data_IF_883633806913
#
_entry.id   IF_883633806913
#
_cell.length_a   1.000
_cell.length_b   1.000
_cell.length_c   1.000
_cell.angle_alpha   90.00
_cell.angle_beta   90.00
_cell.angle_gamma   90.00
#
_symmetry.space_group_name_H-M   'P 1'
#
loop_
_entity.id
_entity.type
_entity.pdbx_description
1 polymer ?
#
# COMPACT_ATOMS: atom_id res chain seq x y z
N UNK A 1 -28.54 10.01 -17.58
CA UNK A 1 -29.08 9.33 -17.69
C UNK A 1 -28.39 8.68 -16.03
N UNK A 2 -28.67 8.46 -14.90
CA UNK A 2 -28.78 7.67 -13.71
C UNK A 2 -28.30 5.98 -14.31
N UNK A 3 -27.87 5.88 -13.55
CA UNK A 3 -27.62 3.83 -13.77
C UNK A 3 -29.13 3.57 -13.12
N UNK A 4 -29.93 4.10 -12.43
CA UNK A 4 -31.12 3.62 -11.36
C UNK A 4 -32.14 3.79 -12.75
N UNK A 5 -31.95 4.32 -13.77
CA UNK A 5 -33.11 4.93 -14.82
C UNK A 5 -32.96 3.89 -16.00
N UNK A 6 -31.34 3.61 -16.46
CA UNK A 6 -31.11 2.85 -17.36
C UNK A 6 -30.64 0.93 -17.10
N UNK A 7 -30.56 0.46 -15.92
CA UNK A 7 -30.61 -0.81 -15.53
C UNK A 7 -31.70 -1.38 -14.82
N UNK A 8 -32.48 -2.27 -15.89
CA UNK A 8 -33.54 -2.98 -15.24
C UNK A 8 -33.42 -3.93 -13.81
N UNK A 9 -34.30 -3.71 -13.39
CA UNK A 9 -34.17 -4.06 -11.88
C UNK A 9 -32.71 -4.25 -10.53
N UNK A 10 -32.14 -2.54 -11.04
CA UNK A 10 -31.38 -1.95 -10.68
C UNK A 10 -31.18 -2.20 -9.26
N UNK A 11 -32.04 -1.85 -8.21
CA UNK A 11 -31.74 -2.03 -6.75
C UNK A 11 -31.80 -3.49 -6.17
N UNK A 12 -32.41 -4.48 -7.21
CA UNK A 12 -32.23 -5.91 -7.30
C UNK A 12 -30.97 -6.10 -7.42
N UNK A 13 -30.14 -5.53 -8.44
CA UNK A 13 -28.68 -5.93 -9.09
C UNK A 13 -27.89 -5.56 -7.95
N UNK A 14 -28.09 -4.35 -7.79
CA UNK A 14 -27.09 -3.87 -6.53
C UNK A 14 -27.29 -4.65 -5.54
N UNK A 15 -28.47 -4.98 -4.69
CA UNK A 15 -28.49 -5.90 -3.89
C UNK A 15 -27.97 -7.19 -4.13
N UNK A 16 -27.75 -8.00 -4.92
CA UNK A 16 -27.54 -9.10 -5.21
C UNK A 16 -25.67 -9.16 -5.44
N UNK A 17 -24.93 -7.62 -5.87
CA UNK A 17 -23.89 -7.64 -6.23
C UNK A 17 -23.36 -7.61 -4.44
N UNK A 18 -24.04 -6.66 -3.83
CA UNK A 18 -23.60 -6.52 -2.30
C UNK A 18 -23.77 -7.88 -1.17
N UNK A 19 -24.57 -8.48 -1.77
CA UNK A 19 -24.21 -9.86 -0.44
C UNK A 19 -23.48 -10.39 -1.40
N UNK A 20 -23.07 -10.42 -2.55
CA UNK A 20 -21.77 -11.41 -2.69
C UNK A 20 -20.18 -10.36 -2.33
N UNK A 21 -20.55 -9.66 -2.01
CA UNK A 21 -19.43 -8.77 -1.79
C UNK A 21 -18.90 -9.45 -0.60
N UNK A 22 -20.21 -9.14 0.45
CA UNK A 22 -20.34 -9.58 1.85
C UNK A 22 -19.82 -10.63 2.31
N UNK A 23 -20.35 -11.60 1.37
CA UNK A 23 -20.35 -12.70 1.39
C UNK A 23 -18.85 -14.12 1.36
N UNK A 24 -18.24 -13.00 0.15
CA UNK A 24 -16.91 -13.46 -0.59
C UNK A 24 -15.71 -12.71 1.03
N UNK A 25 -16.43 -11.95 1.28
CA UNK A 25 -15.09 -11.23 2.45
C UNK A 25 -15.31 -11.82 3.47
N UNK A 26 -16.65 -12.34 4.36
CA UNK A 26 -16.99 -12.98 5.66
C UNK A 26 -16.04 -14.39 5.41
N UNK A 27 -16.37 -15.00 4.46
CA UNK A 27 -15.50 -16.23 4.14
C UNK A 27 -14.01 -16.03 4.37
N UNK A 28 -13.55 -15.14 3.59
CA UNK A 28 -11.58 -14.98 3.34
C UNK A 28 -11.28 -14.43 4.75
N UNK A 29 -12.11 -13.18 5.50
CA UNK A 29 -11.94 -13.41 6.92
C UNK A 29 -11.86 -14.41 7.72
N UNK A 30 -12.96 -15.44 7.73
CA UNK A 30 -13.62 -16.59 9.00
C UNK A 30 -12.58 -17.74 8.75
N UNK A 31 -12.30 -18.34 6.90
CA UNK A 31 -11.84 -19.36 6.94
C UNK A 31 -10.50 -18.95 6.32
N UNK A 32 -9.84 -18.10 6.24
CA UNK A 32 -8.16 -17.75 5.48
C UNK A 32 -7.49 -16.87 6.94
N UNK A 33 -8.32 -15.69 7.85
CA UNK A 33 -7.77 -14.92 8.08
C UNK A 33 -6.90 -13.71 7.89
N UNK A 34 -5.48 -13.20 8.56
CA UNK A 34 -4.86 -12.58 8.49
C UNK A 34 -3.80 -13.27 7.12
N UNK A 35 -3.45 -12.38 6.38
CA UNK A 35 -3.32 -12.98 4.93
C UNK A 35 -1.34 -12.29 4.84
N UNK A 36 -0.83 -12.69 5.61
CA UNK A 36 0.97 -12.22 5.17
C UNK A 36 1.39 -11.98 3.93
N UNK A 37 1.82 -11.25 3.38
CA UNK A 37 2.43 -11.17 2.11
C UNK A 37 3.40 -12.45 2.12
N UNK A 38 3.12 -13.17 0.98
CA UNK A 38 4.07 -14.47 0.94
C UNK A 38 3.55 -15.66 1.37
N UNK A 39 2.56 -15.13 2.37
CA UNK A 39 2.41 -16.57 2.96
C UNK A 39 1.43 -18.07 2.47
N UNK A 40 1.15 -19.02 3.00
CA UNK A 40 0.55 -20.06 3.30
C UNK A 40 -0.79 -19.59 2.70
N UNK A 41 -1.38 -18.54 4.15
CA UNK A 41 -2.53 -18.01 3.79
C UNK A 41 -3.10 -17.04 2.57
N UNK A 42 -2.16 -16.15 2.42
CA UNK A 42 -2.76 -15.26 1.33
C UNK A 42 -2.74 -16.25 -0.08
N UNK A 43 -2.01 -17.36 -0.59
CA UNK A 43 -1.92 -18.13 -1.49
C UNK A 43 -3.49 -19.20 -1.58
N UNK A 44 -3.97 -19.53 -0.13
CA UNK A 44 -5.35 -19.94 0.01
C UNK A 44 -5.98 -18.76 -0.04
N UNK A 45 -5.72 -17.71 -0.45
CA UNK A 45 -7.08 -16.84 -0.30
C UNK A 45 -7.20 -16.46 -1.65
N UNK A 46 -6.14 -15.70 -2.90
CA UNK A 46 -5.64 -16.55 -4.16
C UNK A 46 -6.59 -17.24 -4.58
N UNK A 47 -6.39 -18.62 -4.38
CA UNK A 47 -6.84 -19.72 -5.15
C UNK A 47 -8.56 -19.69 -4.88
N UNK A 48 -9.37 -19.53 -3.57
CA UNK A 48 -10.58 -19.27 -3.63
C UNK A 48 -10.96 -18.31 -4.47
N UNK A 49 -10.10 -16.96 -4.09
CA UNK A 49 -10.84 -15.62 -5.18
C UNK A 49 -10.60 -15.94 -6.94
N UNK A 50 -9.63 -17.14 -7.09
CA UNK A 50 -9.20 -17.54 -8.67
C UNK A 50 -10.55 -18.41 -8.83
N UNK A 51 -10.89 -19.02 -8.09
CA UNK A 51 -11.83 -20.45 -8.05
C UNK A 51 -13.42 -19.99 -8.22
N UNK A 52 -13.65 -19.08 -7.69
CA UNK A 52 -14.70 -17.72 -8.12
C UNK A 52 -14.61 -16.77 -9.41
N UNK A 53 -13.48 -16.22 -9.49
CA UNK A 53 -13.26 -16.03 -11.03
C UNK A 53 -13.86 -16.74 -12.22
N UNK A 54 -13.25 -18.21 -12.15
CA UNK A 54 -13.20 -19.01 -13.09
C UNK A 54 -14.64 -18.88 -13.51
N UNK A 55 -15.67 -18.82 -12.82
CA UNK A 55 -17.05 -19.08 -12.95
C UNK A 55 -17.46 -17.64 -13.99
N UNK A 56 -16.93 -16.92 -13.77
CA UNK A 56 -17.12 -15.70 -14.71
C UNK A 56 -16.59 -15.08 -15.82
N UNK A 57 -15.12 -15.60 -16.22
CA UNK A 57 -14.13 -14.72 -17.20
C UNK A 57 -14.13 -16.05 -18.22
N UNK A 58 -12.90 -16.08 -19.17
CA UNK A 58 -12.67 -16.75 -20.15
C UNK A 58 -11.29 -17.66 -19.87
N UNK A 59 -10.47 -17.03 -18.89
CA UNK A 59 -9.16 -17.51 -18.31
C UNK A 59 -8.95 -16.79 -16.96
N UNK A 60 -8.40 -17.54 -16.31
CA UNK A 60 -7.75 -17.09 -15.35
C UNK A 60 -6.11 -17.83 -14.51
N UNK A 61 -5.29 -16.87 -14.85
CA UNK A 61 -3.93 -17.36 -14.51
C UNK A 61 -3.26 -16.62 -13.15
N UNK A 62 -2.19 -17.46 -12.77
CA UNK A 62 -1.49 -16.98 -11.78
C UNK A 62 -0.19 -16.19 -12.12
N UNK A 63 0.29 -15.77 -12.06
CA UNK A 63 1.90 -14.88 -12.57
C UNK A 63 2.60 -14.89 -10.78
N UNK A 64 3.34 -16.01 -10.77
CA UNK A 64 4.06 -15.67 -9.40
C UNK A 64 5.34 -14.89 -9.77
N UNK A 65 5.63 -14.37 -8.71
CA UNK A 65 6.77 -13.32 -8.43
C UNK A 65 7.79 -13.46 -6.76
N UNK A 66 8.63 -12.88 -7.13
CA UNK A 66 9.98 -13.31 -5.75
C UNK A 66 9.40 -11.70 -4.96
N UNK A 67 9.17 -12.04 -3.17
CA UNK A 67 9.13 -10.71 -2.95
C UNK A 67 10.32 -11.50 -1.57
N UNK A 68 10.61 -10.17 -0.68
CA UNK A 68 11.04 -10.26 0.94
C UNK A 68 9.99 -9.01 1.92
N UNK A 69 9.09 -10.11 2.21
CA UNK A 69 7.72 -9.00 2.89
C UNK A 69 7.86 -8.75 4.05
N UNK A 70 9.10 -8.56 5.18
CA UNK A 70 9.73 -8.12 5.58
C UNK A 70 10.32 -6.71 5.20
N UNK A 71 11.26 -6.75 4.19
CA UNK A 71 11.98 -5.87 3.84
C UNK A 71 11.25 -4.39 3.91
N UNK A 72 9.81 -4.29 3.92
CA UNK A 72 9.62 -2.56 3.40
C UNK A 72 9.01 -2.00 4.78
N UNK A 73 8.40 -3.07 5.64
CA UNK A 73 8.27 -2.37 7.18
C UNK A 73 9.64 -3.01 8.10
N UNK A 74 10.59 -3.48 7.45
CA UNK A 74 12.06 -3.53 8.26
C UNK A 74 12.60 -2.19 8.56
N UNK A 75 12.39 -1.23 7.59
CA UNK A 75 13.17 -0.24 7.43
C UNK A 75 13.01 0.75 9.02
N UNK A 76 11.89 0.72 9.63
CA UNK A 76 11.66 1.27 11.12
C UNK A 76 12.20 0.69 12.12
N UNK A 77 12.78 -0.81 11.94
CA UNK A 77 13.29 -1.10 13.18
C UNK A 77 14.98 -0.73 12.97
N UNK A 78 15.48 -0.90 11.77
CA UNK A 78 17.06 -0.05 11.36
C UNK A 78 16.41 1.67 11.49
N UNK A 79 15.89 2.09 11.42
CA UNK A 79 15.90 3.59 11.71
C UNK A 79 15.94 3.69 13.21
N UNK A 80 15.13 3.32 13.84
CA UNK A 80 14.90 3.37 15.44
C UNK A 80 16.00 2.64 15.69
N UNK A 81 17.09 1.65 15.57
CA UNK A 81 17.97 1.05 15.90
C UNK A 81 19.19 2.57 15.76
N UNK A 82 19.11 3.14 14.34
CA UNK A 82 20.33 3.92 14.26
C UNK A 82 19.85 5.43 15.00
N UNK A 83 18.82 5.94 14.80
CA UNK A 83 18.76 6.82 15.76
C UNK A 83 19.27 6.77 17.43
N UNK A 84 18.78 5.53 17.82
CA UNK A 84 19.22 5.23 19.44
C UNK A 84 20.97 5.66 19.24
N UNK A 85 21.23 4.67 18.71
CA UNK A 85 22.62 4.72 18.60
C UNK A 85 23.80 5.93 18.53
N UNK A 86 22.76 6.15 17.21
CA UNK A 86 23.34 7.67 17.24
C UNK A 86 23.20 8.74 18.40
N UNK A 87 21.98 9.08 18.48
CA UNK A 87 22.01 9.89 19.79
C UNK A 87 22.94 9.63 21.03
N UNK A 88 22.73 8.57 21.34
CA UNK A 88 24.17 7.95 22.04
C UNK A 88 25.85 8.04 21.76
N UNK A 89 26.42 7.41 20.59
CA UNK A 89 27.41 8.12 20.25
C UNK A 89 27.82 9.57 20.07
N UNK A 90 26.61 10.32 19.56
CA UNK A 90 26.95 12.27 20.00
C UNK A 90 27.30 12.38 21.09
N UNK A 91 26.54 12.11 22.74
CA UNK A 91 27.15 12.12 23.52
C UNK A 91 28.05 11.50 24.25
N UNK A 92 28.56 10.32 23.31
CA UNK A 92 29.91 9.74 23.66
C UNK A 92 30.97 10.70 23.26
N UNK A 93 30.71 11.74 22.16
CA UNK A 93 31.86 12.67 21.58
C UNK A 93 32.13 11.84 20.17
N UNK A 94 31.49 11.36 19.69
CA UNK A 94 31.21 10.65 17.92
C UNK A 94 30.63 11.10 17.04
N UNK A 95 30.19 12.26 16.80
CA UNK A 95 29.44 13.36 16.27
C UNK A 95 29.75 13.07 14.70
N UNK A 96 30.68 12.71 14.46
CA UNK A 96 30.76 12.33 12.99
C UNK A 96 30.45 10.57 12.77
N UNK A 97 30.51 9.90 13.58
CA UNK A 97 29.77 8.60 13.18
C UNK A 97 28.12 8.31 14.03
N UNK A 98 27.62 9.30 14.76
CA UNK A 98 26.52 10.12 14.88
C UNK A 98 25.64 10.37 13.69
N UNK A 99 26.35 10.89 13.02
CA UNK A 99 25.84 11.57 11.47
C UNK A 99 25.58 10.43 10.51
N UNK A 100 26.62 9.76 10.35
CA UNK A 100 26.56 8.81 9.66
C UNK A 100 25.18 7.89 9.72
N UNK A 101 25.19 7.17 11.09
CA UNK A 101 24.05 6.80 11.34
C UNK A 101 22.89 6.90 11.48
N UNK A 102 22.44 8.25 11.76
CA UNK A 102 21.38 9.19 11.26
C UNK A 102 21.08 9.50 9.54
N UNK A 103 22.21 9.43 8.58
CA UNK A 103 21.66 9.61 7.24
C UNK A 103 21.89 7.97 6.96
N UNK A 104 22.22 6.94 7.55
CA UNK A 104 21.73 5.89 7.03
C UNK A 104 20.39 5.54 7.70
N UNK A 105 19.74 5.40 8.48
CA UNK A 105 18.53 5.56 9.13
C UNK A 105 17.43 6.57 8.11
N UNK A 106 17.93 7.79 7.85
CA UNK A 106 17.30 8.71 6.54
C UNK A 106 17.45 7.64 5.62
N UNK A 107 18.20 7.42 4.79
CA UNK A 107 18.36 6.91 3.18
C UNK A 107 17.62 5.38 3.50
N UNK A 108 17.67 4.65 4.32
CA UNK A 108 16.48 3.84 4.14
C UNK A 108 15.30 4.12 4.63
N UNK A 109 14.80 4.87 5.17
CA UNK A 109 13.37 5.57 5.42
C UNK A 109 13.44 6.09 3.81
N UNK A 110 13.74 7.02 3.32
CA UNK A 110 13.64 7.59 1.96
C UNK A 110 13.79 6.35 0.97
N UNK A 111 14.29 5.71 0.65
CA UNK A 111 14.42 4.93 0.00
C UNK A 111 13.56 3.68 -0.03
N UNK A 112 13.08 2.87 0.94
CA UNK A 112 11.60 1.83 1.59
C UNK A 112 10.55 2.89 1.03
N UNK A 113 10.55 3.63 2.08
CA UNK A 113 9.09 4.37 2.21
C UNK A 113 8.42 5.08 1.27
N UNK A 114 9.66 6.57 1.35
CA UNK A 114 8.84 7.54 0.41
C UNK A 114 9.04 7.29 -0.85
N UNK A 115 9.84 6.28 -1.37
CA UNK A 115 10.64 5.57 -2.83
C UNK A 115 10.11 4.22 -3.29
N UNK A 116 9.18 3.60 -2.35
CA UNK A 116 9.16 2.18 -2.47
C UNK A 116 10.06 1.31 -3.02
N UNK A 117 11.55 1.96 -2.95
CA UNK A 117 12.53 0.99 -3.49
C UNK A 117 13.20 -0.62 -2.72
N UNK A 118 13.28 -1.33 -3.46
CA UNK A 118 13.51 -2.88 -2.80
C UNK A 118 15.11 -2.82 -1.95
N UNK A 119 15.26 -1.45 -1.40
CA UNK A 119 16.57 -1.50 -0.99
C UNK A 119 17.21 -2.21 -0.31
N UNK A 120 16.13 -2.61 0.83
CA UNK A 120 16.31 -3.78 2.16
C UNK A 120 16.41 -5.14 1.77
N UNK A 121 15.66 -5.57 0.66
CA UNK A 121 15.82 -6.61 0.39
C UNK A 121 16.48 -7.82 0.28
N UNK A 122 17.59 -7.32 -0.24
CA UNK A 122 18.80 -8.61 0.29
C UNK A 122 19.16 -8.82 1.61
N UNK A 123 18.89 -8.33 2.90
CA UNK A 123 19.00 -8.68 4.13
C UNK A 123 17.57 -9.22 4.77
N UNK A 124 16.98 -9.75 3.59
CA UNK A 124 15.32 -10.18 4.58
C UNK A 124 15.57 -11.53 3.82
N UNK A 125 14.55 -12.76 4.25
CA UNK A 125 14.39 -13.79 3.82
C UNK A 125 13.49 -13.27 2.64
N UNK A 126 13.76 -14.21 1.57
CA UNK A 126 12.55 -14.40 0.56
C UNK A 126 11.39 -15.39 0.58
N UNK A 127 10.38 -14.87 -0.17
CA UNK A 127 9.03 -15.95 -0.38
C UNK A 127 8.85 -15.43 -2.12
N UNK A 128 7.63 -16.60 -2.16
CA UNK A 128 6.59 -16.26 -3.22
C UNK A 128 5.76 -15.89 -3.16
N UNK A 129 4.95 -15.08 -4.11
CA UNK A 129 3.88 -14.37 -3.77
C UNK A 129 3.14 -14.71 -5.80
N UNK A 130 1.63 -14.49 -5.75
CA UNK A 130 1.50 -13.81 -6.96
C UNK A 130 0.21 -13.16 -7.08
N UNK A 131 0.02 -12.48 -8.56
CA UNK A 131 -0.90 -11.94 -8.48
C UNK A 131 -1.87 -12.79 -9.64
N UNK A 132 -3.59 -12.74 -9.00
CA UNK A 132 -4.05 -13.96 -9.89
C UNK A 132 -5.12 -12.17 -10.63
N UNK A 133 -4.98 -13.40 -12.18
CA UNK A 133 -5.47 -12.11 -13.46
C UNK A 133 -6.50 -12.84 -13.91
N UNK A 134 -7.29 -12.64 -14.29
CA UNK A 134 -8.68 -12.97 -14.55
C UNK A 134 -9.41 -11.97 -15.81
N UNK A 135 -9.33 -12.85 -16.89
CA UNK A 135 -9.79 -12.24 -18.02
C UNK A 135 -11.05 -12.57 -18.95
N UNK A 136 -11.76 -11.06 -19.26
CA UNK A 136 -12.71 -11.33 -19.78
C UNK A 136 -12.43 -11.07 -21.62
N UNK A 137 -12.53 -11.94 -22.87
CA UNK A 137 -12.10 -10.90 -23.41
C UNK A 137 -13.56 -10.52 -24.36
N UNK A 138 -13.01 -9.69 -25.26
CA UNK A 138 -14.33 -8.70 -26.04
C UNK A 138 -15.06 -9.62 -26.96
N UNK A 139 -15.92 -9.63 -28.15
CA UNK A 139 -16.22 -10.30 -29.16
C UNK A 139 -15.37 -10.15 -30.21
N UNK A 140 -14.69 -9.09 -30.40
CA UNK A 140 -13.66 -8.66 -31.74
C UNK A 140 -12.15 -9.19 -31.12
N UNK A 141 -11.32 -8.00 -32.09
CA UNK A 141 -10.13 -7.48 -31.42
C UNK A 141 -9.87 -6.57 -30.36
N UNK A 142 -9.01 -6.97 -29.51
CA UNK A 142 -8.27 -5.73 -28.49
C UNK A 142 -7.80 -4.67 -28.27
N UNK A 143 -8.70 -3.47 -28.43
CA UNK A 143 -8.50 -2.30 -29.07
C UNK A 143 -8.17 -1.33 -27.76
N UNK A 144 -8.56 -1.77 -26.35
CA UNK A 144 -8.54 -1.19 -25.41
C UNK A 144 -9.00 -2.39 -23.95
N UNK A 145 -8.17 -2.11 -22.75
CA UNK A 145 -8.27 -2.98 -21.58
C UNK A 145 -8.28 -2.07 -20.77
N UNK A 146 -9.78 -2.24 -19.83
CA UNK A 146 -9.89 -1.95 -18.78
C UNK A 146 -9.68 -2.84 -17.73
N UNK A 147 -8.55 -2.62 -16.51
CA UNK A 147 -7.99 -3.16 -15.17
C UNK A 147 -8.74 -3.10 -13.91
N UNK A 148 -9.28 -4.02 -13.32
CA UNK A 148 -9.82 -3.64 -12.23
C UNK A 148 -9.03 -4.41 -10.95
N UNK A 149 -8.32 -3.48 -10.26
CA UNK A 149 -7.40 -4.14 -9.15
C UNK A 149 -8.02 -3.94 -7.74
N UNK A 150 -7.50 -4.90 -6.79
CA UNK A 150 -7.07 -4.91 -5.86
C UNK A 150 -6.31 -5.86 -5.15
N UNK A 151 -5.52 -5.59 -4.20
CA UNK A 151 -4.52 -6.82 -3.32
C UNK A 151 -5.05 -7.35 -2.36
N UNK A 152 -4.71 -9.00 -2.23
CA UNK A 152 -5.10 -10.10 -1.55
C UNK A 152 -4.49 -10.33 -0.26
N UNK A 153 -3.54 -9.35 0.04
CA UNK A 153 -2.75 -9.59 1.49
C UNK A 153 -3.33 -9.18 2.20
N UNK A 154 -2.82 -8.36 3.52
CA UNK A 154 -3.25 -8.12 4.89
C UNK A 154 -2.23 -7.53 5.36
N UNK A 155 -1.69 -6.11 5.66
CA UNK A 155 -0.82 -5.94 6.92
C UNK A 155 -0.80 -6.40 8.39
N UNK A 156 0.46 -6.32 8.70
CA UNK A 156 0.84 -6.38 9.77
C UNK A 156 -0.34 -5.52 10.77
N UNK A 157 -0.67 -6.03 12.24
CA UNK A 157 -1.18 -4.50 13.01
C UNK A 157 -0.55 -3.60 13.21
N UNK A 158 -0.95 -2.52 13.08
CA UNK A 158 -0.15 -1.19 13.47
C UNK A 158 -0.35 -0.74 14.51
N UNK A 159 0.17 -0.88 15.77
CA UNK A 159 0.30 -1.03 16.98
C UNK A 159 -1.00 0.43 17.19
N UNK A 160 0.01 1.90 17.05
CA UNK A 160 -0.93 3.16 17.39
C UNK A 160 -1.91 3.26 16.87
N UNK A 161 -2.49 2.83 15.53
CA UNK A 161 -3.63 2.87 14.66
C UNK A 161 -4.69 2.29 15.59
N UNK A 162 -4.39 0.62 16.17
CA UNK A 162 -4.96 0.42 17.04
C UNK A 162 -5.33 0.81 18.45
N UNK A 163 -4.26 1.76 19.19
CA UNK A 163 -4.45 1.89 20.41
C UNK A 163 -4.96 3.25 20.23
N UNK A 164 -5.06 4.06 19.28
CA UNK A 164 -5.51 5.70 19.41
C UNK A 164 -5.88 6.02 18.04
N UNK A 165 -5.83 4.92 16.92
CA UNK A 165 -6.33 5.69 15.90
C UNK A 165 -5.06 6.15 15.07
N UNK A 166 -5.89 7.16 13.82
CA UNK A 166 -4.80 7.55 12.75
C UNK A 166 -4.07 8.72 13.71
N UNK A 167 -4.65 9.60 14.78
CA UNK A 167 -4.16 10.62 15.26
C UNK A 167 -2.86 10.32 16.34
N UNK A 168 -2.77 9.18 17.25
CA UNK A 168 -1.64 8.83 17.85
C UNK A 168 -0.47 8.22 16.89
N UNK A 169 -1.31 7.38 15.73
CA UNK A 169 -0.54 7.12 14.62
C UNK A 169 0.69 8.41 13.95
N UNK A 170 -0.41 9.23 13.21
CA UNK A 170 0.37 10.50 13.16
C UNK A 170 1.31 10.69 13.93
N UNK A 171 0.82 11.50 15.04
CA UNK A 171 1.40 11.69 16.23
C UNK A 171 2.75 11.49 16.76
N UNK A 172 2.81 10.00 16.59
CA UNK A 172 3.78 9.24 17.17
C UNK A 172 5.30 8.96 15.26
N UNK A 173 4.78 9.12 14.34
CA UNK A 173 5.66 8.97 13.67
C UNK A 173 5.91 10.69 13.32
N UNK A 174 5.08 12.06 13.43
CA UNK A 174 5.88 13.34 13.53
C UNK A 174 6.51 13.65 14.06
N UNK A 175 6.41 13.38 15.96
CA UNK A 175 7.35 13.39 16.72
C UNK A 175 9.05 13.04 16.25
N UNK A 176 9.08 11.27 16.10
CA UNK A 176 10.13 10.50 15.61
C UNK A 176 10.80 11.30 14.27
N UNK A 177 10.17 12.01 13.12
CA UNK A 177 10.57 12.72 12.54
C UNK A 177 11.45 14.09 12.66
N UNK A 178 10.58 14.60 13.77
CA UNK A 178 11.08 16.13 13.89
C UNK A 178 12.25 15.79 14.91
N UNK A 179 12.55 14.79 15.89
CA UNK A 179 14.02 14.42 16.57
C UNK A 179 14.87 13.79 15.47
N UNK A 180 14.18 13.35 14.20
CA UNK A 180 15.51 13.07 13.37
C UNK A 180 15.96 14.54 13.15
N UNK A 181 15.16 15.24 12.30
CA UNK A 181 15.64 16.66 11.86
C UNK A 181 16.51 17.53 12.72
N UNK A 182 16.26 17.70 14.31
CA UNK A 182 17.06 18.28 15.24
C UNK A 182 17.93 17.10 15.63
N UNK A 183 17.92 15.75 15.62
CA UNK A 183 19.42 15.39 16.03
C UNK A 183 20.32 15.57 14.72
N UNK A 184 20.09 15.37 13.27
CA UNK A 184 20.61 15.32 12.26
C UNK A 184 21.46 17.22 12.18
N UNK A 185 20.66 18.36 12.54
CA UNK A 185 20.66 19.76 12.69
C UNK A 185 22.27 19.45 13.27
N UNK A 186 21.86 19.14 14.99
CA UNK A 186 22.87 19.09 15.94
C UNK A 186 24.29 18.27 15.09
N UNK A 187 23.94 17.06 14.65
CA UNK A 187 25.35 16.71 14.31
C UNK A 187 26.26 17.33 13.10
N UNK A 188 25.37 17.87 12.21
CA UNK A 188 26.13 18.57 11.10
C UNK A 188 27.03 20.13 12.15
N UNK A 189 25.92 20.81 12.56
CA UNK A 189 26.53 21.94 13.10
C UNK A 189 27.89 21.60 13.83
N UNK A 190 27.86 20.25 14.86
CA UNK A 190 28.82 19.77 15.87
C UNK A 190 30.14 19.27 14.75
N UNK A 191 29.97 18.85 13.72
CA UNK A 191 31.01 19.05 12.96
C UNK A 191 31.47 20.29 12.05
N UNK A 192 30.82 21.15 12.17
CA UNK A 192 31.22 22.35 11.45
C UNK A 192 31.81 22.98 12.43
N UNK A 193 31.90 23.07 13.64
CA UNK A 193 32.55 24.00 14.76
C UNK A 193 33.49 23.15 15.24
N UNK A 194 34.47 21.85 14.75
CA UNK A 194 35.18 20.93 14.72
C UNK A 194 35.41 20.16 16.03
N UNK A 195 34.39 19.61 16.22
CA UNK A 195 33.52 18.30 16.87
C UNK A 195 33.66 17.43 16.74
N UNK A 196 34.41 16.44 15.83
CA UNK A 196 34.02 15.66 15.27
C UNK A 196 33.91 14.05 15.76
N UNK A 197 35.26 14.46 16.69
CA UNK A 197 36.12 13.18 17.50
C UNK A 197 36.27 13.23 18.80
N UNK A 198 35.44 14.28 19.11
CA UNK A 198 36.12 14.75 21.03
C UNK A 198 34.65 15.14 21.81
N UNK A 199 34.86 14.29 22.79
CA UNK A 199 34.08 14.59 24.18
C UNK A 199 33.94 15.92 24.41
N UNK A 200 32.51 16.22 24.26
CA UNK A 200 31.87 17.51 24.80
C UNK A 200 32.37 17.81 26.23
N UNK A 201 33.49 19.11 26.66
CA UNK A 201 34.13 18.74 27.93
C UNK A 201 32.74 19.57 29.21
N UNK A 202 32.02 20.36 28.28
CA UNK A 202 30.97 21.51 28.87
C UNK A 202 30.31 21.96 27.13
N UNK A 203 29.78 23.19 27.93
CA UNK A 203 29.23 24.15 26.90
C UNK A 203 28.22 23.93 25.99
N UNK A 204 27.56 24.30 24.83
CA UNK A 204 26.58 24.54 24.12
C UNK A 204 26.50 23.12 23.44
N UNK A 205 27.52 22.53 22.85
CA UNK A 205 27.12 21.07 22.08
C UNK A 205 27.02 19.55 23.23
N UNK A 206 26.89 19.74 24.67
CA UNK A 206 26.55 18.90 25.44
C UNK A 206 25.56 19.01 25.64
N UNK A 207 25.16 20.45 25.83
CA UNK A 207 23.27 20.59 26.18
C UNK A 207 22.97 20.45 25.43
N UNK A 208 23.48 20.38 23.70
CA UNK A 208 22.57 19.59 22.67
C UNK A 208 22.56 18.27 22.75
N UNK A 209 23.53 17.75 23.50
CA UNK A 209 23.26 16.21 23.36
C UNK A 209 22.11 15.53 24.03
N UNK A 210 22.38 16.01 25.87
CA UNK A 210 21.43 16.61 26.83
C UNK A 210 19.61 16.70 25.85
N UNK A 211 19.46 17.30 24.64
CA UNK A 211 18.57 17.57 24.17
C UNK A 211 18.20 16.78 23.39
N UNK A 212 19.07 16.08 22.63
CA UNK A 212 18.55 14.77 21.75
C UNK A 212 18.36 13.75 22.75
N UNK A 213 18.31 13.55 24.14
CA UNK A 213 18.35 12.33 24.87
C UNK A 213 16.50 12.02 24.92
N UNK A 214 16.16 13.33 24.57
CA UNK A 214 14.58 13.41 24.34
C UNK A 214 13.67 13.11 24.06
N UNK A 215 14.64 12.48 22.32
CA UNK A 215 13.70 11.89 21.35
C UNK A 215 13.64 10.57 21.50
N UNK A 216 14.62 9.78 22.65
CA UNK A 216 14.98 8.84 22.55
C UNK A 216 13.59 7.62 22.81
N UNK A 217 12.58 7.77 23.69
CA UNK A 217 11.11 7.52 24.08
C UNK A 217 10.90 6.96 22.73
N UNK A 218 10.64 8.54 22.08
CA UNK A 218 10.32 8.55 20.85
C UNK A 218 10.86 7.30 19.33
N UNK A 219 12.19 6.93 19.69
CA UNK A 219 12.68 5.86 18.56
C UNK A 219 12.70 4.68 19.14
N UNK A 220 12.27 4.84 20.54
CA UNK A 220 12.10 3.09 20.94
C UNK A 220 10.43 3.11 20.83
N UNK A 221 9.54 3.84 20.82
CA UNK A 221 7.89 3.85 20.13
C UNK A 221 8.14 3.05 18.74
N UNK A 222 9.09 3.90 17.90
CA UNK A 222 9.42 3.04 16.47
C UNK A 222 9.45 1.73 16.42
N UNK A 223 10.40 1.37 17.29
CA UNK A 223 10.58 -0.33 17.30
C UNK A 223 9.14 -1.01 17.64
N UNK A 224 8.14 -0.17 17.89
CA UNK A 224 7.45 -0.90 18.62
C UNK A 224 6.24 -0.74 17.26
N UNK A 225 6.34 -0.13 16.63
CA UNK A 225 5.55 0.10 15.62
C UNK A 225 4.37 -0.94 14.76
N UNK A 226 5.36 -1.63 14.37
CA UNK A 226 5.08 -3.10 13.68
C UNK A 226 4.41 -3.93 14.77
N UNK A 227 3.09 -4.77 15.09
CA UNK A 227 2.56 -5.86 15.54
C UNK A 227 3.61 -7.26 14.65
N UNK A 228 4.72 -7.55 14.70
CA UNK A 228 5.29 -8.93 13.76
C UNK A 228 4.39 -10.03 14.08
N UNK A 229 3.43 -10.17 15.04
CA UNK A 229 3.09 -11.26 15.00
C UNK A 229 1.25 -11.47 14.85
N UNK A 230 0.99 -10.73 14.51
CA UNK A 230 -0.22 -10.22 14.77
C UNK A 230 -0.19 -9.20 12.85
N UNK A 231 -1.03 -10.32 11.92
CA UNK A 231 -1.77 -10.31 10.70
C UNK A 231 -3.00 -9.87 10.57
N UNK A 232 -3.49 -8.54 10.33
CA UNK A 232 -4.99 -8.34 10.61
C UNK A 232 -6.01 -9.17 9.70
N UNK A 233 -7.55 -9.29 9.80
CA UNK A 233 -7.95 -9.84 9.04
C UNK A 233 -8.44 -9.21 7.23
N UNK A 234 -8.11 -7.70 7.50
CA UNK A 234 -7.72 -6.93 6.30
C UNK A 234 -8.94 -7.27 5.09
N UNK A 235 -10.11 -6.74 5.89
CA UNK A 235 -11.65 -6.96 5.61
C UNK A 235 -11.60 -5.79 4.67
N UNK A 236 -11.24 -4.36 4.94
CA UNK A 236 -11.70 -2.74 4.27
C UNK A 236 -10.41 -3.06 3.39
N UNK A 237 -8.91 -3.40 4.16
CA UNK A 237 -7.55 -3.14 3.38
C UNK A 237 -6.89 -4.63 2.92
N UNK A 238 -7.55 -5.19 2.06
CA UNK A 238 -7.93 -5.17 0.89
C UNK A 238 -8.74 -5.53 0.26
N UNK A 239 -9.68 -6.71 1.05
CA UNK A 239 -10.73 -7.39 0.90
C UNK A 239 -11.75 -6.76 -0.59
N UNK A 240 -12.15 -5.58 0.31
CA UNK A 240 -12.98 -4.87 -0.55
C UNK A 240 -12.67 -4.15 -2.07
N UNK A 241 -11.61 -4.51 -2.33
CA UNK A 241 -11.11 -4.13 -3.61
C UNK A 241 -10.96 -5.20 -4.11
N UNK A 242 -10.84 -6.13 -3.93
CA UNK A 242 -10.76 -7.83 -4.65
C UNK A 242 -12.11 -7.72 -4.80
N UNK A 243 -13.02 -8.06 -4.09
CA UNK A 243 -14.36 -8.69 -4.23
C UNK A 243 -15.31 -7.19 -5.44
N UNK A 244 -14.70 -6.21 -5.52
CA UNK A 244 -15.36 -5.23 -6.24
C UNK A 244 -14.89 -5.45 -7.43
N UNK A 245 -13.17 -5.75 -7.64
CA UNK A 245 -13.24 -6.29 -9.07
C UNK A 245 -13.70 -7.56 -9.45
N UNK A 246 -14.00 -8.82 -8.84
CA UNK A 246 -14.43 -9.82 -9.01
C UNK A 246 -16.56 -9.68 -9.21
N UNK A 247 -16.75 -8.83 -8.69
CA UNK A 247 -18.38 -8.17 -8.61
C UNK A 247 -18.39 -7.92 -10.03
N UNK A 248 -17.33 -7.06 -10.19
CA UNK A 248 -17.32 -6.22 -11.94
C UNK A 248 -17.62 -7.78 -13.27
N UNK A 249 -16.91 -8.56 -12.89
CA UNK A 249 -16.82 -9.79 -13.47
C UNK A 249 -18.00 -10.69 -13.36
N UNK A 250 -18.34 -10.75 -12.35
CA UNK A 250 -19.31 -11.94 -11.78
C UNK A 250 -21.01 -10.47 -12.76
N UNK A 251 -20.93 -9.50 -12.78
CA UNK A 251 -21.90 -8.53 -13.09
C UNK A 251 -22.15 -8.84 -14.37
N UNK A 252 -20.87 -8.37 -15.17
CA UNK A 252 -20.67 -8.99 -16.77
C UNK A 252 -21.17 -10.07 -17.16
N UNK A 253 -20.34 -11.13 -16.34
CA UNK A 253 -21.19 -12.34 -17.01
C UNK A 253 -22.74 -12.49 -17.16
N UNK A 254 -23.24 -12.46 -15.67
CA UNK A 254 -24.59 -12.80 -15.45
C UNK A 254 -25.49 -11.65 -16.04
N UNK A 255 -25.36 -11.08 -16.99
CA UNK A 255 -26.22 -10.10 -17.80
C UNK A 255 -25.87 -10.04 -19.38
N UNK A 256 -24.80 -11.42 -19.36
CA UNK A 256 -24.45 -11.89 -20.78
C UNK A 256 -24.06 -10.30 -21.51
N UNK A 257 -23.06 -9.25 -20.92
CA UNK A 257 -22.28 -8.16 -21.35
C UNK A 257 -20.78 -8.84 -21.94
N UNK A 258 -20.34 -8.52 -23.16
CA UNK A 258 -19.59 -8.67 -23.59
C UNK A 258 -19.18 -7.58 -24.53
N UNK A 259 -18.39 -6.75 -24.73
CA UNK A 259 -17.77 -5.72 -25.01
C UNK A 259 -17.34 -6.32 -27.15
N UNK A 260 -17.66 -5.12 -27.68
CA UNK A 260 -17.02 -5.50 -28.89
C UNK A 260 -15.82 -5.50 -28.66
N UNK A 261 -15.41 -4.65 -28.45
CA UNK A 261 -13.41 -4.15 -28.91
C UNK A 261 -12.40 -4.11 -27.37
N UNK A 262 -13.20 -4.16 -26.16
CA UNK A 262 -12.95 -3.96 -24.79
C UNK A 262 -12.84 -5.00 -23.92
N UNK A 263 -11.10 -5.41 -23.63
CA UNK A 263 -10.55 -6.84 -22.88
C UNK A 263 -11.05 -5.77 -21.60
N UNK A 264 -11.70 -6.90 -20.34
CA UNK A 264 -11.72 -6.24 -19.06
C UNK A 264 -11.08 -7.49 -18.22
N UNK A 265 -10.56 -7.34 -17.24
CA UNK A 265 -9.09 -7.47 -16.41
C UNK A 265 -9.62 -7.90 -14.98
N UNK A 266 -9.67 -8.59 -14.24
CA UNK A 266 -9.92 -8.68 -12.82
C UNK A 266 -8.18 -8.75 -12.48
N UNK A 267 -7.36 -8.09 -12.09
CA UNK A 267 -5.91 -8.30 -11.27
C UNK A 267 -6.06 -8.04 -9.97
N UNK A 268 -5.76 -9.39 -9.30
CA UNK A 268 -5.82 -9.42 -7.83
C UNK A 268 -4.56 -9.58 -7.54
N UNK A 269 -3.82 -8.53 -6.93
CA UNK A 269 -2.01 -8.80 -7.00
C UNK A 269 -1.80 -9.15 -5.47
N UNK A 270 -0.69 -9.75 -5.33
CA UNK A 270 -0.41 -10.29 -4.04
C UNK A 270 0.64 -9.32 -3.54
N UNK A 271 0.59 -9.37 -2.37
CA UNK A 271 1.69 -8.63 -1.35
C UNK A 271 2.06 -6.86 -1.74
N UNK A 272 1.39 -6.64 -1.32
CA UNK A 272 0.78 -4.91 -1.94
C UNK A 272 1.49 -4.44 -0.58
N UNK A 273 1.34 -5.01 1.02
CA UNK A 273 1.68 -4.50 1.97
C UNK A 273 3.25 -4.71 2.15
N UNK A 274 3.77 -5.34 1.59
CA UNK A 274 5.26 -5.50 1.66
C UNK A 274 5.95 -4.58 0.48
N UNK A 275 5.32 -3.50 0.31
CA UNK A 275 5.69 -2.48 -0.86
C UNK A 275 5.45 -2.61 -1.99
N UNK A 276 3.83 -2.82 -2.45
CA UNK A 276 3.39 -2.64 -4.14
C UNK A 276 3.86 -4.28 -4.82
N UNK A 277 4.75 -5.04 -4.20
CA UNK A 277 5.32 -6.14 -5.30
C UNK A 277 4.38 -6.44 -6.07
N UNK A 278 3.42 -6.77 -6.27
CA UNK A 278 2.58 -7.66 -7.01
C UNK A 278 2.18 -6.47 -8.35
N UNK A 279 2.18 -5.42 -7.91
CA UNK A 279 1.92 -3.97 -8.95
C UNK A 279 3.00 -4.13 -9.71
N UNK A 280 4.01 -4.08 -9.13
CA UNK A 280 5.56 -3.45 -9.98
C UNK A 280 5.69 -5.19 -10.62
N UNK A 281 5.62 -6.54 -10.11
CA UNK A 281 5.65 -7.49 -10.73
C UNK A 281 4.90 -7.17 -12.02
N UNK A 282 3.71 -7.18 -11.74
CA UNK A 282 2.46 -7.14 -12.85
C UNK A 282 2.87 -6.29 -14.04
N UNK A 283 3.07 -5.08 -13.98
CA UNK A 283 3.50 -3.58 -14.57
C UNK A 283 4.93 -4.00 -15.03
N UNK A 284 5.88 -4.62 -14.56
CA UNK A 284 7.06 -5.01 -15.13
C UNK A 284 6.68 -6.15 -16.53
N UNK A 285 5.66 -7.09 -16.18
CA UNK A 285 5.63 -7.94 -17.05
C UNK A 285 4.89 -7.85 -18.56
N UNK A 286 3.99 -6.60 -18.07
CA UNK A 286 2.49 -6.35 -19.04
C UNK A 286 3.42 -4.71 -19.43
N UNK A 287 4.26 -4.14 -19.31
CA UNK A 287 4.66 -3.16 -19.91
C UNK A 287 4.71 -2.68 -21.10
N UNK A 288 4.84 -3.70 -22.10
CA UNK A 288 5.17 -3.49 -23.77
C UNK A 288 3.45 -3.93 -24.21
N UNK A 289 2.41 -4.69 -23.75
CA UNK A 289 1.26 -4.70 -23.83
C UNK A 289 0.35 -3.98 -23.65
N UNK A 290 0.43 -3.13 -22.21
CA UNK A 290 -0.02 -1.76 -21.86
C UNK A 290 0.50 -0.85 -22.90
N UNK A 291 1.67 -0.36 -23.37
CA UNK A 291 1.65 0.49 -24.09
C UNK A 291 1.15 0.16 -25.81
N UNK A 292 0.84 -1.04 -26.09
CA UNK A 292 0.24 -1.59 -27.43
C UNK A 292 -0.99 -0.77 -27.50
N UNK A 293 -1.69 -1.35 -26.20
CA UNK A 293 -3.01 -1.14 -26.81
C UNK A 293 -3.67 -0.01 -24.99
N UNK A 294 -4.24 0.33 -25.35
CA UNK A 294 -5.02 1.32 -24.72
C UNK A 294 -5.88 0.60 -23.52
N UNK A 295 -4.74 1.46 -22.00
CA UNK A 295 -5.10 0.35 -21.08
C UNK A 295 -5.45 1.27 -20.17
N UNK A 296 -6.48 1.13 -19.20
CA UNK A 296 -6.75 1.79 -18.09
C UNK A 296 -6.48 1.20 -16.93
N UNK A 297 -5.87 1.38 -15.72
CA UNK A 297 -5.63 0.79 -14.90
C UNK A 297 -6.81 1.72 -13.32
N UNK A 298 -7.67 0.77 -13.11
CA UNK A 298 -8.53 1.27 -11.90
C UNK A 298 -8.26 0.29 -10.37
N UNK A 299 -6.94 0.94 -9.47
CA UNK A 299 -7.09 0.30 -8.54
C UNK A 299 -8.62 1.04 -7.40
N UNK A 300 -8.87 -0.51 -6.25
CA UNK A 300 -9.55 -0.17 -5.87
C UNK A 300 -9.22 -0.50 -4.34
N UNK A 301 -9.16 0.13 -3.19
CA UNK A 301 -8.73 0.34 -1.75
C UNK A 301 -9.52 0.89 -0.68
N UNK A 302 -9.52 0.07 0.54
CA UNK A 302 -9.96 0.48 1.68
C UNK A 302 -11.41 1.20 1.17
N UNK A 303 -12.49 0.70 0.26
CA UNK A 303 -13.58 1.12 -0.04
C UNK A 303 -14.85 0.46 1.71
N UNK A 304 -14.76 1.30 2.12
CA UNK A 304 -15.96 0.55 3.02
C UNK A 304 -17.09 1.83 3.03
N UNK A 305 -16.66 2.67 3.69
CA UNK A 305 -17.28 4.11 4.22
C UNK A 305 -17.71 5.45 3.18
N UNK A 306 -18.94 5.50 2.88
CA UNK A 306 -19.42 6.66 1.31
C UNK A 306 -18.75 7.87 1.96
N UNK A 307 -18.74 8.34 3.26
CA UNK A 307 -17.92 9.75 3.61
C UNK A 307 -16.59 9.92 3.34
N UNK A 308 -15.69 8.70 3.20
CA UNK A 308 -14.49 8.73 3.26
C UNK A 308 -13.63 8.30 2.15
N UNK A 309 -14.91 7.53 1.11
CA UNK A 309 -14.58 7.47 -0.37
C UNK A 309 -14.05 8.86 -0.85
N UNK A 310 -13.28 8.83 -1.83
CA UNK A 310 -13.03 9.49 -3.30
C UNK A 310 -12.42 9.16 -4.04
N UNK A 311 -11.78 9.50 -5.30
CA UNK A 311 -11.21 9.34 -6.55
C UNK A 311 -9.69 10.22 -6.22
N UNK A 312 -8.72 9.75 -5.96
CA UNK A 312 -7.19 10.07 -5.80
C UNK A 312 -6.63 9.96 -6.91
N UNK A 313 -6.56 11.85 -7.46
CA UNK A 313 -5.83 12.11 -8.12
C UNK A 313 -4.10 12.49 -8.59
N UNK A 314 -3.93 11.57 -6.77
CA UNK A 314 -2.39 11.70 -6.86
C UNK A 314 -2.26 10.62 -5.78
N UNK A 315 -1.00 9.91 -5.89
CA UNK A 315 -1.17 8.60 -4.77
C UNK A 315 0.49 8.81 -4.73
N UNK A 316 1.40 7.78 -4.21
CA UNK A 316 2.34 7.42 -3.30
C UNK A 316 2.94 8.90 -2.97
N UNK A 317 2.44 9.38 -1.38
CA UNK A 317 2.20 10.35 -0.38
C UNK A 317 2.42 11.70 -1.36
N UNK A 318 1.36 11.91 -2.41
CA UNK A 318 0.62 12.81 -3.32
C UNK A 318 2.35 13.25 -4.28
N UNK A 319 3.22 12.12 -4.61
CA UNK A 319 4.43 12.24 -5.52
C UNK A 319 4.25 11.56 -7.13
N UNK A 320 3.18 11.02 -6.94
CA UNK A 320 2.52 10.43 -8.59
C UNK A 320 1.32 10.96 -9.47
N UNK A 321 1.25 11.69 -9.98
CA UNK A 321 -0.09 12.05 -10.71
C UNK A 321 -0.68 11.02 -11.21
N UNK A 322 -2.24 10.68 -10.85
CA UNK A 322 -3.22 9.46 -11.55
C UNK A 322 -3.84 10.24 -12.90
N UNK A 323 -3.58 9.89 -14.32
CA UNK A 323 -4.09 10.05 -15.36
C UNK A 323 -5.63 11.03 -14.93
N UNK A 324 -5.51 12.51 -15.56
CA UNK A 324 -6.90 12.68 -14.97
C UNK A 324 -7.74 12.50 -15.75
N UNK A 325 -7.47 12.21 -17.57
CA UNK A 325 -8.91 11.80 -17.94
C UNK A 325 -9.30 10.41 -17.40
N UNK A 326 -8.96 9.38 -16.43
CA UNK A 326 -8.95 8.14 -16.02
C UNK A 326 -9.79 8.54 -14.43
N UNK A 327 -9.50 9.42 -13.65
CA UNK A 327 -10.18 10.05 -12.57
C UNK A 327 -11.13 10.93 -13.29
N UNK A 328 -11.21 11.71 -14.22
CA UNK A 328 -12.98 12.17 -14.83
C UNK A 328 -13.78 11.28 -15.04
N UNK A 329 -13.10 9.94 -15.55
CA UNK A 329 -14.07 9.18 -16.20
C UNK A 329 -14.77 8.65 -15.10
N UNK A 330 -13.99 7.83 -13.70
CA UNK A 330 -14.63 7.49 -12.57
C UNK A 330 -15.35 8.54 -11.91
N UNK A 331 -15.02 9.98 -11.48
CA UNK A 331 -16.24 10.90 -11.67
C UNK A 331 -17.40 11.01 -12.20
N UNK A 332 -17.36 10.66 -13.45
CA UNK A 332 -18.77 10.56 -14.16
C UNK A 332 -19.25 9.55 -13.90
N UNK A 333 -18.69 8.37 -13.94
CA UNK A 333 -19.26 7.04 -13.32
C UNK A 333 -19.98 7.19 -12.10
N UNK A 334 -19.58 7.38 -10.69
CA UNK A 334 -19.70 7.58 -9.65
C UNK A 334 -21.25 8.60 -9.98
N UNK A 335 -21.35 9.76 -10.83
CA UNK A 335 -22.60 10.45 -11.11
C UNK A 335 -23.61 9.65 -11.56
N UNK A 336 -23.09 8.68 -12.53
CA UNK A 336 -24.30 7.92 -13.29
C UNK A 336 -24.45 7.05 -12.44
N UNK A 337 -23.88 6.10 -10.90
CA UNK A 337 -24.28 5.42 -10.20
C UNK A 337 -25.29 6.55 -9.12
N UNK A 338 -25.22 7.63 -8.82
CA UNK A 338 -25.36 8.42 -8.19
C UNK A 338 -24.65 8.85 -6.61
N UNK A 339 -23.79 8.40 -6.95
CA UNK A 339 -22.29 9.20 -6.45
C UNK A 339 -21.92 10.32 -6.50
N UNK A 340 -21.39 11.29 -5.20
CA UNK A 340 -20.66 12.31 -5.87
C UNK A 340 -19.22 12.52 -4.90
N UNK A 341 -18.30 11.39 -5.71
CA UNK A 341 -16.60 11.36 -5.13
C UNK A 341 -15.85 12.45 -5.27
N UNK A 342 -15.23 13.04 -4.22
CA UNK A 342 -14.54 13.93 -4.40
C UNK A 342 -13.27 13.54 -5.25
N UNK A 343 -11.82 14.35 -5.55
CA UNK A 343 -11.25 14.25 -5.95
C UNK A 343 -10.06 14.55 -4.89
N UNK A 344 -8.82 13.83 -4.46
CA UNK A 344 -8.54 13.81 -2.90
C UNK A 344 -6.77 13.60 -3.52
N UNK A 345 -5.80 13.41 -2.67
CA UNK A 345 -4.30 12.92 -2.84
C UNK A 345 -4.32 11.98 -1.52
N UNK A 346 -3.32 10.67 -1.85
CA UNK A 346 -2.95 10.06 -0.80
C UNK A 346 -2.26 10.93 -0.02
N UNK A 347 -2.01 11.34 1.06
CA UNK A 347 -1.46 12.12 2.56
C UNK A 347 -0.40 10.89 3.01
N UNK A 348 -0.35 10.16 2.79
CA UNK A 348 0.67 8.99 3.45
C UNK A 348 0.44 7.40 3.05
N UNK A 349 1.35 7.18 2.46
CA UNK A 349 1.09 5.32 1.74
C UNK A 349 0.91 5.76 0.07
N UNK A 350 0.86 4.46 -0.81
CA UNK A 350 0.37 4.15 -1.92
C UNK A 350 -0.25 3.35 -2.24
N UNK A 351 -0.68 3.11 -3.32
CA UNK A 351 -2.07 1.91 -3.89
C UNK A 351 -1.17 1.38 -5.18
N UNK A 352 -1.85 0.39 -5.13
CA UNK A 352 -1.01 -0.61 -6.38
C UNK A 352 -1.62 -0.07 -7.91
N UNK A 353 -2.30 1.21 -7.81
CA UNK A 353 -2.31 2.56 -9.41
C UNK A 353 -0.83 3.39 -9.04
N UNK A 354 0.09 3.60 -8.41
CA UNK A 354 1.15 4.63 -8.35
C UNK A 354 2.17 4.39 -9.37
#
# INVERSE_FOLDING_TARGET
MKASEGIQNYKAKVKECVNYCVKEIKYVCKEVGGRESGSPAERKAQEHMADELRKYTDSVEFEEFDLHPKAFMGWVIIVGICMIASVILYNLGFALVSLILTLVGAVCMIAEFLMYKEFLDPFFPKRTSANVIAIRKPEGEVKRRIIFNGHCDSAYEWRYTYLGGGHLLVAVIAIAIVGLVVTLVCEIAALATGHAMTAFDGGFWKIMGYVQLIWIPSYISILFFTHWKLVVPGANDNLTGCVNAMAVMKYLSDNGIRFENTEVRAVLTGSEEAGLRGAKAYAKKHHDECLETETIFIGYDTMRDYDDMAIYSRDMTGTVKNDIRVCNLMKKAGEHAGLDLPFKSVFFGSSDAA
#
